data_IF_065228839989
#
_entry.id   IF_065228839989
#
_cell.length_a   1.000
_cell.length_b   1.000
_cell.length_c   1.000
_cell.angle_alpha   90.00
_cell.angle_beta   90.00
_cell.angle_gamma   90.00
#
_symmetry.space_group_name_H-M   'P 1'
#
loop_
_entity.id
_entity.type
_entity.pdbx_description
1 polymer ?
#
# COMPACT_ATOMS: atom_id res chain seq x y z
N UNK A 1 50.94 5.97 62.93
CA UNK A 1 51.45 7.13 63.81
C UNK A 1 51.13 8.19 63.09
N UNK A 2 50.79 9.21 63.67
CA UNK A 2 50.95 10.75 63.78
C UNK A 2 51.42 11.23 62.14
N UNK A 3 50.61 12.82 61.73
CA UNK A 3 49.88 13.59 62.73
C UNK A 3 49.58 14.55 61.25
N UNK A 4 48.48 14.67 61.21
CA UNK A 4 48.07 16.63 61.11
C UNK A 4 48.83 17.60 61.42
N UNK A 5 48.65 18.83 61.18
CA UNK A 5 47.34 19.67 60.74
C UNK A 5 47.86 20.84 59.52
N UNK A 6 46.97 21.31 58.78
CA UNK A 6 46.32 22.43 58.49
C UNK A 6 46.87 23.61 58.94
N UNK A 7 46.94 24.85 58.12
CA UNK A 7 46.20 25.52 58.39
C UNK A 7 46.58 26.61 57.20
N UNK A 8 45.02 27.35 56.60
CA UNK A 8 44.66 28.86 56.70
C UNK A 8 45.67 30.04 55.98
N UNK A 9 45.24 31.12 55.19
CA UNK A 9 43.91 31.82 55.06
C UNK A 9 44.31 33.13 54.15
N UNK A 10 43.29 33.58 53.45
CA UNK A 10 43.41 34.62 53.55
C UNK A 10 44.36 35.44 52.20
N UNK A 11 43.61 35.94 50.71
CA UNK A 11 43.26 37.48 50.67
C UNK A 11 44.69 38.55 51.01
N UNK A 12 45.37 39.04 50.07
CA UNK A 12 44.79 40.88 49.57
C UNK A 12 45.58 40.83 48.46
N UNK A 13 44.64 41.76 47.34
CA UNK A 13 44.85 42.36 46.86
C UNK A 13 45.97 43.40 46.67
N UNK A 14 47.11 43.69 45.28
CA UNK A 14 47.73 45.24 45.22
C UNK A 14 47.60 44.97 43.81
N UNK A 15 47.25 45.96 43.15
CA UNK A 15 47.38 46.61 41.56
C UNK A 15 49.04 46.90 41.11
N UNK A 16 49.15 47.05 40.55
CA UNK A 16 49.16 48.65 39.51
C UNK A 16 50.22 47.99 38.74
N UNK A 17 50.41 48.24 36.98
CA UNK A 17 51.23 48.83 36.68
C UNK A 17 51.55 48.07 35.21
N UNK A 18 50.77 48.14 34.06
CA UNK A 18 51.56 48.50 32.87
C UNK A 18 52.85 47.64 32.03
N UNK A 19 52.73 46.83 31.46
CA UNK A 19 53.64 47.13 29.40
C UNK A 19 53.13 46.39 28.83
N UNK A 20 53.12 46.56 27.40
CA UNK A 20 52.85 46.69 26.22
C UNK A 20 52.60 45.35 25.72
N UNK A 21 52.11 45.10 24.50
CA UNK A 21 52.68 44.39 23.30
C UNK A 21 51.86 42.84 23.60
N UNK A 22 50.97 43.26 21.84
CA UNK A 22 50.59 41.95 20.95
C UNK A 22 50.84 40.93 21.03
N UNK A 23 49.26 40.47 21.13
CA UNK A 23 49.09 39.22 19.91
C UNK A 23 47.62 39.08 20.02
N UNK A 24 46.93 38.52 18.51
CA UNK A 24 45.50 38.12 18.26
C UNK A 24 44.44 38.34 17.90
N UNK A 25 43.78 38.62 16.93
CA UNK A 25 42.58 38.78 17.00
C UNK A 25 41.62 37.75 17.86
N UNK A 26 40.37 38.45 18.21
CA UNK A 26 39.64 37.93 19.04
C UNK A 26 38.62 36.40 18.56
N UNK A 27 38.99 35.31 19.35
CA UNK A 27 38.15 34.15 19.20
C UNK A 27 36.96 34.27 19.19
N UNK A 28 36.23 34.14 17.81
CA UNK A 28 34.89 34.17 18.00
C UNK A 28 33.92 32.98 18.93
N UNK A 29 33.36 32.78 19.37
CA UNK A 29 32.51 32.75 20.50
C UNK A 29 32.36 30.80 19.83
N UNK A 30 32.31 29.79 20.10
CA UNK A 30 31.59 28.36 19.69
C UNK A 30 29.85 28.65 19.39
N UNK A 31 29.80 28.77 17.64
CA UNK A 31 28.38 28.73 17.15
C UNK A 31 27.66 27.31 18.10
N UNK A 32 26.79 27.76 18.63
CA UNK A 32 25.82 26.21 19.25
C UNK A 32 25.90 25.75 17.50
N UNK A 33 26.01 24.35 17.45
CA UNK A 33 26.04 22.93 16.47
C UNK A 33 24.48 23.29 16.46
N UNK A 34 23.61 23.96 15.65
CA UNK A 34 22.26 24.12 15.12
C UNK A 34 21.43 22.50 15.16
N UNK A 35 20.98 21.99 15.54
CA UNK A 35 20.14 20.90 15.97
C UNK A 35 20.55 19.94 14.64
N UNK A 36 20.79 19.16 14.63
CA UNK A 36 20.65 17.86 13.57
C UNK A 36 19.35 18.12 13.46
N UNK A 37 18.27 18.46 12.10
CA UNK A 37 16.71 18.37 11.89
C UNK A 37 16.91 17.05 12.27
N UNK A 38 15.94 16.62 12.65
CA UNK A 38 15.53 15.40 13.14
C UNK A 38 14.86 14.61 11.70
N UNK A 39 15.88 13.22 11.33
CA UNK A 39 15.76 13.10 10.16
C UNK A 39 13.65 12.45 10.05
N UNK A 40 13.79 13.32 8.64
CA UNK A 40 12.01 13.20 8.93
C UNK A 40 11.96 11.89 8.58
N UNK A 41 10.91 11.34 9.74
CA UNK A 41 10.51 9.95 9.79
C UNK A 41 10.01 9.46 9.11
N UNK A 42 9.97 8.30 7.65
CA UNK A 42 9.47 7.43 6.89
C UNK A 42 7.93 8.31 7.47
N UNK A 43 6.68 8.49 6.69
CA UNK A 43 5.39 8.49 7.13
C UNK A 43 4.84 7.39 7.37
N UNK A 44 5.46 5.99 6.31
CA UNK A 44 4.75 5.19 6.82
C UNK A 44 4.92 4.35 8.06
N UNK A 45 6.63 4.65 8.54
CA UNK A 45 7.16 4.14 10.04
C UNK A 45 5.99 4.44 10.88
N UNK A 46 5.49 6.20 10.77
CA UNK A 46 4.79 7.20 11.55
C UNK A 46 3.42 6.61 11.94
N UNK A 47 3.27 6.09 10.70
CA UNK A 47 1.62 5.69 10.38
C UNK A 47 1.30 4.24 11.51
N UNK A 48 2.67 3.57 11.52
CA UNK A 48 2.67 2.02 12.00
C UNK A 48 3.11 2.28 13.56
N UNK A 49 3.13 3.30 14.27
CA UNK A 49 3.32 3.29 16.07
C UNK A 49 2.99 2.77 16.33
N UNK A 50 1.03 3.13 16.38
CA UNK A 50 -0.22 2.49 16.83
C UNK A 50 -0.20 1.19 16.60
N UNK A 51 -0.55 0.61 15.74
CA UNK A 51 0.00 -0.61 15.38
C UNK A 51 0.98 -1.96 15.99
N UNK A 52 2.23 -1.46 16.46
CA UNK A 52 3.19 -2.11 16.96
C UNK A 52 2.89 -2.86 18.16
N UNK A 53 1.81 -2.12 18.79
CA UNK A 53 1.12 -3.34 20.17
C UNK A 53 0.99 -4.36 19.84
N UNK A 54 -0.07 -4.66 18.37
CA UNK A 54 -0.04 -5.98 17.71
C UNK A 54 1.08 -6.92 17.92
N UNK A 55 2.24 -6.44 17.49
CA UNK A 55 3.36 -6.97 17.35
C UNK A 55 3.61 -8.10 18.65
N UNK A 56 4.32 -8.82 18.93
CA UNK A 56 4.90 -9.68 19.76
C UNK A 56 6.01 -8.87 20.26
N UNK A 57 6.29 -8.43 21.47
CA UNK A 57 7.22 -8.05 22.08
C UNK A 57 8.75 -7.87 21.65
N UNK A 58 9.44 -9.02 20.86
CA UNK A 58 10.30 -9.25 20.33
C UNK A 58 10.37 -8.60 19.07
N UNK A 59 8.94 -7.98 18.75
CA UNK A 59 9.16 -7.53 16.59
C UNK A 59 8.61 -6.51 17.07
N UNK A 60 8.11 -5.23 18.17
CA UNK A 60 7.68 -4.36 18.18
C UNK A 60 8.78 -3.30 17.55
N UNK A 61 10.51 -3.75 17.38
CA UNK A 61 10.95 -2.59 17.32
C UNK A 61 11.70 -2.77 15.49
N UNK A 62 10.87 -3.93 14.80
CA UNK A 62 11.34 -3.96 13.47
C UNK A 62 11.10 -2.81 12.63
N UNK A 63 11.73 -2.98 11.59
CA UNK A 63 10.78 -1.83 10.70
C UNK A 63 10.12 -2.96 9.79
N UNK A 64 9.12 -2.00 8.94
CA UNK A 64 8.23 -2.89 8.42
C UNK A 64 9.09 -4.14 7.27
N UNK A 65 9.74 -3.51 6.74
CA UNK A 65 10.63 -4.81 5.93
C UNK A 65 11.39 -5.69 6.77
N UNK A 66 11.48 -5.62 7.34
CA UNK A 66 12.13 -6.56 8.37
C UNK A 66 11.08 -7.85 9.09
N UNK A 67 10.02 -7.34 8.99
CA UNK A 67 8.54 -8.53 9.19
C UNK A 67 8.91 -9.28 8.34
N UNK A 68 8.43 -10.31 8.49
CA UNK A 68 8.25 -11.61 7.79
C UNK A 68 7.29 -12.75 8.41
N UNK A 69 6.41 -13.19 7.28
CA UNK A 69 6.30 -13.23 5.92
C UNK A 69 5.39 -11.57 5.81
N UNK A 70 5.43 -11.65 3.81
CA UNK A 70 5.16 -10.64 3.72
C UNK A 70 3.43 -10.01 4.01
N UNK A 71 2.56 -10.87 4.23
CA UNK A 71 1.31 -11.26 4.74
C UNK A 71 1.14 -10.48 6.10
N UNK A 72 2.37 -10.60 7.15
CA UNK A 72 2.56 -10.41 8.21
C UNK A 72 2.23 -8.26 8.01
N UNK A 73 3.42 -7.95 7.09
CA UNK A 73 3.02 -6.56 7.10
C UNK A 73 2.17 -5.95 6.13
N UNK A 74 1.72 -6.44 5.54
CA UNK A 74 0.34 -6.04 4.92
C UNK A 74 -0.63 -6.52 5.68
N UNK A 75 -0.74 -7.36 6.69
CA UNK A 75 -1.82 -7.11 8.08
C UNK A 75 -1.55 -5.73 8.75
N UNK A 76 0.06 -5.78 9.09
CA UNK A 76 0.22 -4.83 9.95
C UNK A 76 0.07 -3.34 9.34
N UNK A 77 0.19 -3.09 8.05
CA UNK A 77 -0.51 -2.14 7.27
C UNK A 77 -1.49 -1.44 7.30
N UNK A 78 -2.47 -2.63 7.44
CA UNK A 78 -3.85 -2.81 7.05
C UNK A 78 -4.40 -2.38 8.69
N UNK A 79 -3.96 -2.69 9.45
CA UNK A 79 -4.03 -2.73 11.13
C UNK A 79 -3.73 -0.91 11.14
N UNK A 80 -2.77 -0.84 10.83
CA UNK A 80 -2.49 1.24 11.13
C UNK A 80 -3.62 2.12 10.27
N UNK A 81 -3.97 1.82 9.20
CA UNK A 81 -5.22 2.53 8.57
C UNK A 81 -6.58 2.42 9.82
N UNK A 82 -6.58 1.14 9.85
CA UNK A 82 -8.18 1.12 10.64
C UNK A 82 -8.21 1.99 11.85
N UNK A 83 -6.79 1.79 12.83
CA UNK A 83 -6.86 2.82 13.89
C UNK A 83 -6.66 4.65 13.55
N UNK A 84 -6.52 4.54 12.01
CA UNK A 84 -6.17 6.36 11.46
C UNK A 84 -7.94 6.47 11.75
N UNK A 85 -8.67 5.30 11.48
CA UNK A 85 -9.99 5.11 11.30
C UNK A 85 -10.69 5.38 9.43
N UNK A 86 -9.33 5.24 8.89
CA UNK A 86 -9.65 4.99 7.36
C UNK A 86 -9.58 3.81 6.60
N UNK A 87 -9.91 3.52 5.51
CA UNK A 87 -9.50 2.52 4.72
C UNK A 87 -8.33 2.61 4.13
N UNK A 88 -7.61 1.32 3.65
CA UNK A 88 -6.55 1.66 2.45
C UNK A 88 -6.78 1.76 1.24
N UNK A 89 -5.99 2.91 0.57
CA UNK A 89 -6.41 3.51 -0.50
C UNK A 89 -5.93 2.56 -1.80
N UNK A 90 -6.29 3.25 -2.85
CA UNK A 90 -6.09 1.71 -4.20
C UNK A 90 -4.46 2.16 -4.92
N UNK A 91 -3.69 2.60 -3.73
CA UNK A 91 -2.27 2.97 -4.50
C UNK A 91 -1.77 1.73 -3.50
N UNK A 92 -2.41 0.73 -2.17
CA UNK A 92 -1.60 0.23 -1.77
C UNK A 92 -2.23 -1.41 -2.37
N UNK A 93 -1.28 -2.53 -2.17
CA UNK A 93 -1.41 -3.58 -2.22
C UNK A 93 -2.82 -3.83 -1.19
N UNK A 94 -2.33 -3.94 -0.22
CA UNK A 94 -3.34 -4.27 0.73
C UNK A 94 -4.74 -3.60 0.29
N UNK A 95 -4.90 -3.25 -0.46
CA UNK A 95 -6.56 -2.95 -0.96
C UNK A 95 -7.00 -3.91 -1.80
N UNK A 96 -6.26 -4.55 -2.58
CA UNK A 96 -6.43 -5.75 -3.11
C UNK A 96 -6.37 -6.98 -2.57
N UNK A 97 -5.49 -7.09 -1.73
CA UNK A 97 -5.48 -8.30 -1.37
C UNK A 97 -6.41 -8.49 0.00
N UNK A 98 -6.76 -7.58 0.53
CA UNK A 98 -7.93 -7.70 1.97
C UNK A 98 -9.51 -7.53 0.95
N UNK A 99 -9.61 -7.63 0.07
CA UNK A 99 -10.66 -7.24 -0.97
C UNK A 99 -11.80 -6.07 -1.55
N UNK A 100 -10.43 -4.47 -0.52
CA UNK A 100 -11.49 -3.23 -0.65
C UNK A 100 -11.65 -3.21 -2.17
N UNK A 101 -11.11 -3.75 -3.21
CA UNK A 101 -11.57 -3.99 -4.50
C UNK A 101 -12.23 -4.14 -5.12
N UNK A 102 -13.09 -4.89 -4.73
CA UNK A 102 -14.29 -4.84 -4.89
C UNK A 102 -15.52 -4.73 -4.27
N UNK A 103 -15.42 -3.40 -3.25
CA UNK A 103 -16.61 -2.50 -2.52
C UNK A 103 -16.80 -1.65 -4.19
N UNK A 104 -17.92 -1.45 -4.34
CA UNK A 104 -18.86 0.02 -5.16
C UNK A 104 -18.75 1.10 -4.67
N UNK A 105 -18.84 0.95 -3.77
CA UNK A 105 -19.21 2.48 -2.85
C UNK A 105 -18.22 3.11 -1.98
N UNK A 106 -18.35 3.71 -1.05
CA UNK A 106 -18.15 3.98 0.02
C UNK A 106 -18.78 3.52 0.98
N UNK A 107 -19.93 2.98 1.21
CA UNK A 107 -20.43 3.10 2.28
C UNK A 107 -19.85 1.26 2.35
N UNK A 108 -19.74 0.47 1.12
CA UNK A 108 -19.11 -0.82 1.02
C UNK A 108 -18.09 -0.77 1.42
N UNK A 109 -17.23 -0.06 1.53
CA UNK A 109 -15.79 0.21 1.84
C UNK A 109 -15.69 0.50 3.46
N UNK A 110 -16.40 0.88 3.77
CA UNK A 110 -16.44 1.81 5.20
C UNK A 110 -16.60 0.23 6.35
N UNK A 111 -18.09 -0.38 5.56
CA UNK A 111 -18.34 -1.65 6.15
C UNK A 111 -17.25 -2.54 6.19
N UNK A 112 -16.23 -2.89 5.15
CA UNK A 112 -15.40 -3.73 5.04
C UNK A 112 -14.18 -3.38 6.26
N UNK A 113 -14.26 -2.56 6.09
CA UNK A 113 -12.85 -1.71 6.81
C UNK A 113 -13.75 -1.73 8.45
N UNK A 114 -14.94 -1.93 8.32
CA UNK A 114 -15.60 -1.48 9.98
C UNK A 114 -15.79 -3.31 10.54
N UNK A 115 -15.76 -4.07 9.77
CA UNK A 115 -15.46 -5.83 9.90
C UNK A 115 -14.11 -6.22 10.28
N UNK A 116 -13.04 -5.41 9.58
CA UNK A 116 -11.60 -5.49 9.66
C UNK A 116 -11.22 -5.28 11.11
N UNK A 117 -11.75 -3.53 11.74
CA UNK A 117 -11.15 -3.06 12.45
C UNK A 117 -11.70 -3.88 13.39
N UNK A 118 -13.46 -4.79 13.75
CA UNK A 118 -13.96 -5.22 14.77
C UNK A 118 -13.19 -6.16 14.91
N UNK A 119 -12.73 -7.51 14.19
CA UNK A 119 -11.80 -8.70 14.31
C UNK A 119 -10.50 -8.22 15.22
N UNK A 120 -9.89 -7.68 14.47
CA UNK A 120 -8.37 -7.07 15.02
C UNK A 120 -8.29 -6.41 16.57
N UNK A 121 -9.96 -5.52 16.55
CA UNK A 121 -10.04 -4.68 17.56
C UNK A 121 -10.52 -5.92 19.12
N UNK A 122 -10.47 -7.11 19.33
CA UNK A 122 -11.50 -7.72 20.11
C UNK A 122 -11.01 -7.20 21.58
N UNK A 123 -11.35 -7.22 22.42
CA UNK A 123 -10.89 -6.72 23.49
C UNK A 123 -10.48 -8.41 24.22
N UNK A 124 -9.13 -7.97 24.75
CA UNK A 124 -8.55 -9.55 25.43
C UNK A 124 -7.33 -10.06 24.61
N UNK A 125 -7.62 -9.89 23.15
CA UNK A 125 -6.40 -10.76 22.08
C UNK A 125 -5.99 -10.06 20.77
N UNK A 126 -5.92 -9.08 21.45
CA UNK A 126 -5.16 -7.90 20.27
C UNK A 126 -3.96 -8.69 19.32
N UNK A 127 -3.26 -9.63 19.92
CA UNK A 127 -2.15 -10.13 19.12
C UNK A 127 -2.71 -11.42 18.55
N UNK A 128 -3.16 -11.83 19.13
CA UNK A 128 -3.51 -13.49 18.90
C UNK A 128 -4.45 -13.00 17.57
N UNK A 129 -5.12 -12.05 17.53
CA UNK A 129 -6.20 -11.62 16.74
C UNK A 129 -5.53 -10.90 15.32
N UNK A 130 -4.63 -10.37 15.77
CA UNK A 130 -3.73 -10.24 14.85
C UNK A 130 -2.87 -11.09 14.30
N UNK A 131 -2.49 -12.18 14.75
CA UNK A 131 -1.95 -13.10 14.47
C UNK A 131 -2.69 -14.24 13.35
N UNK A 132 -3.82 -14.09 13.53
CA UNK A 132 -5.15 -15.23 13.14
C UNK A 132 -5.37 -14.35 11.61
N UNK A 133 -5.52 -13.07 11.68
CA UNK A 133 -5.78 -12.32 10.44
C UNK A 133 -4.66 -12.41 9.56
N UNK A 134 -3.45 -12.32 9.93
CA UNK A 134 -2.19 -12.51 8.99
C UNK A 134 -2.07 -13.76 8.61
N UNK A 135 -2.27 -14.63 9.08
CA UNK A 135 -2.72 -15.99 8.79
C UNK A 135 -3.24 -16.47 7.73
N UNK A 136 -4.54 -15.89 7.79
CA UNK A 136 -6.24 -16.28 7.06
C UNK A 136 -5.45 -15.47 5.74
N UNK A 137 -4.95 -14.68 5.86
CA UNK A 137 -4.44 -13.80 4.43
C UNK A 137 -3.86 -15.01 3.89
N UNK A 138 -2.63 -15.41 4.51
CA UNK A 138 -1.34 -16.42 3.48
C UNK A 138 -2.03 -17.06 3.37
N UNK A 139 -2.94 -18.00 4.12
CA UNK A 139 -3.32 -19.21 3.77
C UNK A 139 -4.73 -19.33 2.85
N UNK A 140 -5.07 -18.19 2.49
CA UNK A 140 -6.65 -17.73 1.54
C UNK A 140 -7.66 -18.21 2.56
N UNK A 141 -7.74 -17.81 3.76
CA UNK A 141 -8.75 -18.58 4.92
C UNK A 141 -10.03 -17.06 5.45
N UNK A 142 -9.69 -16.08 4.82
CA UNK A 142 -10.53 -14.95 5.56
C UNK A 142 -11.65 -15.41 5.14
N UNK A 143 -12.13 -15.96 4.25
CA UNK A 143 -13.37 -16.07 4.24
C UNK A 143 -14.16 -16.99 5.24
N UNK A 144 -13.50 -17.81 5.83
CA UNK A 144 -13.68 -18.62 7.13
C UNK A 144 -13.43 -18.13 8.30
N UNK A 145 -12.40 -17.17 8.33
CA UNK A 145 -12.30 -16.03 9.67
C UNK A 145 -13.06 -14.98 9.70
N UNK A 146 -13.91 -14.46 8.89
CA UNK A 146 -14.93 -13.44 8.96
C UNK A 146 -16.28 -14.87 9.71
N UNK A 147 -16.83 -15.82 9.17
CA UNK A 147 -17.78 -16.65 9.40
C UNK A 147 -17.21 -17.28 11.12
N UNK A 148 -16.11 -17.75 11.49
CA UNK A 148 -15.69 -18.02 12.85
C UNK A 148 -16.00 -17.16 13.82
N UNK A 149 -16.17 -15.72 13.55
CA UNK A 149 -15.97 -14.21 14.19
C UNK A 149 -17.10 -14.14 13.87
N UNK A 150 -18.57 -14.63 13.89
CA UNK A 150 -20.09 -13.97 13.48
C UNK A 150 -19.98 -12.98 12.81
N UNK A 151 -19.60 -13.17 11.56
CA UNK A 151 -19.74 -12.08 10.03
C UNK A 151 -19.96 -12.70 9.10
N UNK A 152 -21.08 -13.66 9.31
CA UNK A 152 -21.14 -14.30 7.50
C UNK A 152 -21.93 -13.53 7.21
N UNK A 153 -23.07 -12.45 7.64
CA UNK A 153 -23.60 -11.64 6.75
C UNK A 153 -22.77 -10.44 6.13
N UNK A 154 -21.47 -10.50 5.84
CA UNK A 154 -20.63 -9.99 5.28
C UNK A 154 -21.09 -9.93 3.48
N UNK A 155 -21.64 -11.56 3.36
CA UNK A 155 -22.19 -12.02 2.07
C UNK A 155 -23.39 -10.74 1.53
N UNK A 156 -24.14 -10.60 2.24
CA UNK A 156 -25.48 -9.46 1.70
C UNK A 156 -24.53 -8.16 1.51
N UNK A 157 -23.64 -7.56 2.55
CA UNK A 157 -23.69 -6.40 2.40
C UNK A 157 -22.83 -6.05 0.94
N UNK A 158 -21.65 -7.07 0.58
CA UNK A 158 -20.49 -7.02 -0.29
C UNK A 158 -20.44 -8.25 -0.65
N UNK A 159 -21.62 -8.71 -1.98
CA UNK A 159 -21.89 -10.14 -2.84
C UNK A 159 -21.03 -10.53 -3.40
N UNK A 160 -19.87 -9.89 -3.55
CA UNK A 160 -18.43 -10.15 -4.62
C UNK A 160 -17.10 -10.47 -3.77
N UNK A 161 -17.31 -10.00 -2.48
CA UNK A 161 -16.03 -10.51 -1.51
C UNK A 161 -15.91 -11.61 -1.17
N UNK A 162 -16.79 -12.53 -0.96
CA UNK A 162 -16.47 -13.94 -0.54
C UNK A 162 -16.17 -14.76 -1.97
N UNK A 163 -16.50 -14.91 -3.06
CA UNK A 163 -15.87 -15.37 -4.43
C UNK A 163 -14.17 -14.62 -4.49
N UNK A 164 -14.44 -13.18 -4.37
CA UNK A 164 -12.74 -12.99 -4.37
C UNK A 164 -12.06 -13.44 -3.65
N UNK A 165 -12.29 -13.70 -2.12
CA UNK A 165 -11.02 -14.19 -0.92
C UNK A 165 -10.92 -15.55 -1.19
N UNK A 166 -11.99 -16.23 -1.55
CA UNK A 166 -12.14 -17.95 -1.69
C UNK A 166 -11.26 -17.98 -3.04
N UNK A 167 -11.02 -16.96 -4.15
CA UNK A 167 -10.23 -17.16 -5.26
C UNK A 167 -8.48 -17.46 -4.65
N UNK A 168 -8.16 -18.41 -4.91
CA UNK A 168 -6.29 -18.40 -5.04
C UNK A 168 -5.79 -17.28 -5.44
N UNK A 169 -4.97 -16.36 -4.58
CA UNK A 169 -4.15 -15.13 -5.58
C UNK A 169 -3.90 -15.35 -6.71
N UNK A 170 -3.43 -16.29 -7.42
CA UNK A 170 -3.20 -16.52 -9.07
C UNK A 170 -4.41 -17.08 -9.72
N UNK A 171 -5.57 -17.17 -9.08
CA UNK A 171 -6.76 -17.13 -9.74
C UNK A 171 -7.45 -16.15 -9.64
N UNK A 172 -7.21 -15.08 -9.45
CA UNK A 172 -8.40 -14.06 -8.93
C UNK A 172 -8.71 -13.57 -10.38
N UNK A 173 -9.38 -13.12 -10.95
CA UNK A 173 -9.19 -12.20 -11.90
C UNK A 173 -8.55 -10.82 -11.76
N UNK A 174 -8.15 -10.33 -13.19
CA UNK A 174 -7.69 -9.40 -13.21
C UNK A 174 -7.95 -8.17 -13.59
N UNK A 175 -9.29 -8.95 -13.92
CA UNK A 175 -10.68 -7.25 -13.69
C UNK A 175 -10.66 -6.68 -12.72
N UNK A 176 -10.40 -6.94 -10.97
CA UNK A 176 -10.34 -6.51 -10.25
C UNK A 176 -8.63 -5.57 -9.96
N UNK A 177 -7.74 -6.01 -10.53
CA UNK A 177 -6.33 -5.06 -10.60
C UNK A 177 -6.76 -3.87 -11.59
N UNK A 178 -7.74 -4.29 -12.69
CA UNK A 178 -8.03 -3.55 -13.30
C UNK A 178 -9.18 -2.17 -13.00
N UNK A 179 -9.96 -2.30 -11.80
CA UNK A 179 -10.55 -1.50 -11.27
C UNK A 179 -10.26 -0.69 -10.28
N UNK A 180 -8.83 -1.65 -9.23
CA UNK A 180 -7.73 -0.74 -8.75
C UNK A 180 -7.15 0.20 -9.65
N UNK A 181 -6.60 -0.14 -10.88
CA UNK A 181 -5.78 0.65 -11.25
C UNK A 181 -6.48 2.31 -11.85
N UNK A 182 -8.05 1.57 -12.45
CA UNK A 182 -8.81 2.97 -12.72
C UNK A 182 -8.93 3.85 -11.26
N UNK A 183 -9.26 3.56 -10.16
CA UNK A 183 -9.38 4.09 -8.85
C UNK A 183 -8.06 4.90 -8.38
N UNK A 184 -6.57 4.31 -8.97
CA UNK A 184 -5.61 5.48 -8.83
C UNK A 184 -5.11 6.24 -10.08
N UNK A 185 -5.71 7.56 -9.58
CA UNK A 185 -6.38 8.43 -10.86
C UNK A 185 -4.99 9.00 -11.62
N UNK A 186 -3.88 8.63 -10.46
CA UNK A 186 -2.32 9.78 -11.16
C UNK A 186 -1.97 8.33 -11.65
N UNK A 187 -2.15 7.42 -11.36
CA UNK A 187 -1.04 5.91 -11.58
C UNK A 187 -1.03 6.06 -13.70
N UNK A 188 -0.19 5.86 -14.30
CA UNK A 188 -0.07 6.15 -15.72
C UNK A 188 0.90 4.36 -16.29
N UNK A 189 1.42 3.71 -15.19
CA UNK A 189 2.16 2.64 -14.66
C UNK A 189 1.10 1.86 -14.96
N UNK A 190 0.56 0.70 -15.77
CA UNK A 190 -0.26 -0.47 -16.00
C UNK A 190 0.59 -1.47 -15.09
N UNK A 191 0.35 -2.16 -14.41
CA UNK A 191 1.07 -3.88 -13.87
C UNK A 191 0.95 -4.92 -14.94
N UNK A 192 1.60 -5.39 -15.27
CA UNK A 192 2.57 -6.66 -16.05
C UNK A 192 0.81 -7.09 -17.11
N UNK A 193 0.08 -7.69 -15.70
CA UNK A 193 -1.46 -8.28 -16.07
C UNK A 193 -2.17 -7.28 -16.70
N UNK A 194 -2.21 -5.90 -16.26
CA UNK A 194 -2.92 -4.97 -17.33
C UNK A 194 -2.42 -4.96 -18.80
N UNK A 195 -1.25 -4.65 -18.72
CA UNK A 195 -0.37 -4.62 -20.48
C UNK A 195 -1.09 -5.98 -20.99
N UNK A 196 -0.81 -7.50 -20.58
CA UNK A 196 -1.29 -8.46 -21.22
C UNK A 196 -2.79 -8.31 -21.15
N UNK A 197 -3.50 -8.55 -20.55
CA UNK A 197 -4.90 -8.76 -20.22
C UNK A 197 -6.06 -7.46 -21.40
N UNK A 198 -5.88 -6.17 -20.90
CA UNK A 198 -6.53 -4.83 -20.88
C UNK A 198 -5.98 -4.36 -22.08
N UNK A 199 -4.74 -4.55 -22.76
CA UNK A 199 -4.08 -4.16 -24.38
C UNK A 199 -3.61 -2.79 -23.70
N UNK A 200 -3.18 -2.58 -22.13
CA UNK A 200 -1.82 -1.51 -21.98
C UNK A 200 -0.90 -1.71 -22.76
N UNK A 201 -0.53 -2.44 -23.30
CA UNK A 201 0.62 -2.92 -23.83
C UNK A 201 0.48 -2.21 -25.34
N UNK A 202 0.05 -1.64 -25.75
CA UNK A 202 -0.40 -1.29 -26.88
C UNK A 202 -0.36 0.53 -26.76
N UNK A 203 -0.22 1.00 -25.57
CA UNK A 203 -0.02 2.46 -25.24
C UNK A 203 0.87 2.56 -25.02
N UNK A 204 1.03 3.99 -26.33
CA UNK A 204 2.66 4.59 -26.44
C UNK A 204 2.78 5.36 -25.47
N UNK A 205 2.56 6.38 -25.31
CA UNK A 205 2.10 7.64 -24.24
C UNK A 205 1.26 6.86 -23.33
N UNK A 206 1.40 8.03 -21.88
CA UNK A 206 0.73 8.35 -20.81
C UNK A 206 -0.71 8.41 -21.25
N UNK A 207 -1.47 9.61 -22.42
CA UNK A 207 -2.16 9.90 -22.71
C UNK A 207 -3.38 9.02 -22.98
N UNK A 208 -2.66 7.98 -23.56
CA UNK A 208 -3.29 6.44 -24.05
C UNK A 208 -4.06 5.92 -22.80
N UNK A 209 -2.82 5.95 -22.06
CA UNK A 209 -3.47 5.09 -20.81
C UNK A 209 -4.81 5.98 -20.19
N UNK A 210 -4.35 6.91 -19.77
CA UNK A 210 -5.65 7.60 -19.40
C UNK A 210 -6.76 7.18 -20.27
N UNK A 211 -7.08 7.77 -21.90
CA UNK A 211 -7.64 7.10 -22.41
C UNK A 211 -8.37 5.80 -22.31
N UNK A 212 -7.82 4.91 -22.10
CA UNK A 212 -7.79 3.64 -22.00
C UNK A 212 -8.27 3.11 -20.64
N UNK A 213 -7.97 3.86 -19.53
CA UNK A 213 -8.68 3.79 -18.10
C UNK A 213 -10.51 4.33 -18.64
N UNK A 214 -10.47 5.42 -19.01
CA UNK A 214 -11.55 6.22 -19.09
C UNK A 214 -12.38 4.95 -20.52
N UNK A 215 -12.06 4.95 -20.73
CA UNK A 215 -12.73 3.88 -21.88
C UNK A 215 -13.72 2.52 -20.80
N UNK A 216 -12.22 1.72 -20.08
CA UNK A 216 -12.98 0.40 -18.94
C UNK A 216 -14.13 1.33 -18.06
N UNK A 217 -13.52 2.75 -17.69
CA UNK A 217 -14.47 3.00 -16.64
C UNK A 217 -15.67 3.45 -16.83
N UNK A 218 -15.80 3.65 -17.91
CA UNK A 218 -17.05 3.90 -18.88
C UNK A 218 -17.89 2.27 -19.34
N UNK A 219 -17.02 1.25 -19.75
CA UNK A 219 -17.77 -0.15 -19.49
C UNK A 219 -18.36 -0.73 -18.30
N UNK A 220 -17.85 -0.33 -16.83
CA UNK A 220 -17.74 -0.92 -15.31
C UNK A 220 -19.02 -0.05 -15.21
N UNK A 221 -19.49 1.45 -15.52
CA UNK A 221 -20.52 1.72 -15.16
C UNK A 221 -21.66 1.18 -15.80
N UNK A 222 -21.75 0.64 -16.70
CA UNK A 222 -22.40 -0.39 -17.76
C UNK A 222 -22.39 -1.53 -17.62
N UNK A 223 -22.06 -2.14 -16.97
CA UNK A 223 -21.61 -3.69 -17.03
C UNK A 223 -20.90 -4.32 -15.33
N UNK A 224 -20.94 -5.80 -15.65
CA UNK A 224 -20.45 -5.70 -14.25
C UNK A 224 -18.93 -6.58 -14.30
N UNK A 225 -18.09 -6.54 -13.23
CA UNK A 225 -16.40 -7.07 -13.58
C UNK A 225 -17.00 -8.37 -14.23
N UNK A 226 -17.42 -9.47 -14.14
CA UNK A 226 -17.56 -10.70 -14.25
C UNK A 226 -17.69 -10.69 -15.73
N UNK A 227 -18.67 -9.79 -16.16
CA UNK A 227 -18.99 -9.24 -17.55
C UNK A 227 -17.61 -8.94 -18.75
N UNK A 228 -17.04 -8.08 -18.16
CA UNK A 228 -15.66 -7.42 -18.89
C UNK A 228 -14.64 -8.98 -18.67
N UNK A 229 -14.64 -9.35 -17.24
CA UNK A 229 -13.33 -10.20 -17.32
C UNK A 229 -13.73 -11.10 -18.52
N UNK A 230 -15.03 -12.08 -18.90
CA UNK A 230 -15.38 -12.99 -20.33
C UNK A 230 -15.15 -12.61 -21.30
N UNK A 231 -15.36 -11.37 -21.34
CA UNK A 231 -14.88 -10.21 -22.78
C UNK A 231 -13.32 -10.40 -22.98
N UNK A 232 -13.09 -10.30 -22.04
CA UNK A 232 -11.05 -10.68 -22.05
C UNK A 232 -10.43 -11.68 -22.06
N UNK A 233 -11.36 -13.18 -21.75
CA UNK A 233 -10.71 -13.86 -21.66
C UNK A 233 -11.19 -14.42 -23.62
N UNK A 234 -12.11 -14.33 -23.69
CA UNK A 234 -12.47 -14.15 -25.04
C UNK A 234 -12.19 -13.42 -25.92
N UNK A 235 -11.35 -12.34 -25.64
CA UNK A 235 -10.82 -11.50 -26.60
C UNK A 235 -11.64 -10.74 -27.51
N UNK A 236 -12.88 -10.36 -26.72
CA UNK A 236 -13.55 -9.67 -27.62
C UNK A 236 -13.92 -8.17 -26.58
N UNK A 237 -13.02 -7.44 -25.94
CA UNK A 237 -12.97 -6.22 -25.30
C UNK A 237 -13.55 -4.66 -26.00
N UNK A 238 -13.25 -4.62 -27.26
CA UNK A 238 -13.62 -3.86 -28.10
C UNK A 238 -15.45 -4.23 -28.32
N UNK A 239 -16.11 -5.00 -28.87
CA UNK A 239 -17.07 -5.51 -29.30
C UNK A 239 -17.87 -5.27 -28.14
N UNK A 240 -17.64 -6.16 -26.56
CA UNK A 240 -17.87 -6.06 -25.66
C UNK A 240 -17.79 -4.53 -24.86
N UNK A 241 -17.56 -3.37 -25.20
CA UNK A 241 -17.67 -2.09 -24.87
C UNK A 241 -18.79 -1.28 -25.63
N UNK A 242 -18.97 -1.86 -27.45
CA UNK A 242 -19.87 -1.26 -27.87
C UNK A 242 -20.68 -2.01 -27.89
N UNK A 243 -20.96 -3.55 -26.90
CA UNK A 243 -22.35 -3.84 -27.16
C UNK A 243 -23.31 -3.00 -25.85
N UNK A 244 -22.23 -2.17 -24.64
CA UNK A 244 -22.37 -1.38 -23.50
C UNK A 244 -22.97 -0.52 -24.00
N UNK A 245 -22.98 -0.07 -25.29
CA UNK A 245 -22.66 1.39 -25.92
C UNK A 245 -21.80 2.75 -24.95
N UNK A 246 -20.69 2.03 -25.24
CA UNK A 246 -19.57 3.23 -25.01
C UNK A 246 -19.04 3.23 -25.91
N UNK A 247 -19.30 4.95 -26.01
CA UNK A 247 -18.66 5.44 -27.06
C UNK A 247 -17.05 5.01 -27.90
N UNK A 248 -16.77 4.07 -28.27
CA UNK A 248 -14.96 4.28 -28.38
C UNK A 248 -14.44 4.66 -29.59
N UNK A 249 -13.69 5.43 -30.05
CA UNK A 249 -13.31 5.90 -31.36
C UNK A 249 -12.71 4.77 -31.94
N UNK A 250 -12.58 4.39 -33.21
CA UNK A 250 -12.32 3.16 -34.20
C UNK A 250 -10.48 3.32 -33.77
N UNK A 251 -10.30 4.46 -33.46
CA UNK A 251 -8.24 4.44 -33.84
C UNK A 251 -8.09 4.15 -32.38
N UNK A 252 -8.58 3.70 -30.76
CA UNK A 252 -8.43 3.33 -29.83
C UNK A 252 -8.64 1.88 -30.29
N UNK A 253 -9.94 1.02 -31.01
CA UNK A 253 -10.05 -0.52 -31.47
C UNK A 253 -8.11 -1.02 -31.03
N UNK A 254 -6.96 -0.12 -31.50
CA UNK A 254 -5.92 -1.43 -31.51
C UNK A 254 -5.77 -1.30 -29.83
N UNK A 255 -5.93 -0.52 -28.71
CA UNK A 255 -5.80 -0.91 -27.82
C UNK A 255 -6.53 -1.71 -26.56
N UNK A 256 -7.48 -2.02 -27.98
CA UNK A 256 -8.39 -2.53 -26.48
C UNK A 256 -7.92 -4.48 -27.18
N UNK A 257 -7.09 -4.79 -27.43
CA UNK A 257 -6.72 -6.05 -27.84
C UNK A 257 -5.96 -6.69 -27.12
N UNK A 258 -5.53 -8.05 -26.77
CA UNK A 258 -5.08 -8.80 -25.56
C UNK A 258 -4.23 -9.80 -26.28
N UNK A 259 -3.42 -10.38 -25.52
CA UNK A 259 -2.77 -11.63 -26.29
C UNK A 259 -3.49 -13.04 -25.86
N UNK A 260 -4.21 -13.17 -27.00
CA UNK A 260 -5.11 -14.35 -27.34
C UNK A 260 -4.48 -15.70 -27.11
N UNK A 261 -4.98 -16.19 -26.92
CA UNK A 261 -4.60 -17.92 -26.61
C UNK A 261 -3.54 -18.07 -25.07
N UNK A 262 -3.23 -17.32 -24.53
CA UNK A 262 -2.71 -16.86 -23.17
C UNK A 262 -2.89 -17.96 -22.72
N UNK A 263 -2.47 -18.71 -21.59
CA UNK A 263 -3.06 -19.86 -20.52
C UNK A 263 -3.38 -19.25 -19.26
N UNK A 264 -3.15 -18.21 -19.04
CA UNK A 264 -3.28 -17.55 -17.89
C UNK A 264 -4.17 -16.05 -18.53
N UNK A 265 -4.82 -15.99 -19.07
CA UNK A 265 -5.20 -14.55 -19.93
C UNK A 265 -6.67 -14.67 -18.67
N UNK A 266 -6.49 -13.42 -18.71
CA UNK A 266 -7.51 -12.59 -17.74
C UNK A 266 -7.40 -13.13 -16.06
N UNK A 267 -6.08 -13.70 -15.61
CA UNK A 267 -5.75 -14.11 -13.89
C UNK A 267 -4.71 -13.59 -13.88
N UNK A 268 -5.12 -13.36 -12.39
CA UNK A 268 -3.73 -12.75 -11.50
C UNK A 268 -2.25 -13.50 -11.20
N UNK A 269 -2.00 -14.68 -12.74
CA UNK A 269 -1.04 -15.62 -12.11
C UNK A 269 0.34 -15.15 -12.28
N UNK A 270 1.43 -14.97 -11.23
CA UNK A 270 2.77 -14.45 -11.19
C UNK A 270 3.96 -14.76 -11.70
N UNK A 271 3.74 -16.12 -12.73
CA UNK A 271 4.46 -16.88 -13.50
C UNK A 271 5.15 -15.93 -14.67
N UNK A 272 3.64 -15.64 -15.45
CA UNK A 272 3.52 -14.96 -16.78
C UNK A 272 3.69 -13.93 -16.49
N UNK A 273 3.18 -12.90 -15.23
CA UNK A 273 3.28 -11.64 -15.04
C UNK A 273 4.96 -11.04 -15.53
N UNK A 274 6.13 -12.12 -15.04
CA UNK A 274 7.43 -11.85 -14.98
C UNK A 274 7.87 -11.51 -16.46
N UNK A 275 6.99 -12.30 -17.81
CA UNK A 275 7.32 -12.00 -18.70
C UNK A 275 7.11 -10.49 -19.82
N UNK A 276 6.37 -10.02 -18.10
CA UNK A 276 5.98 -8.56 -18.88
C UNK A 276 6.70 -7.33 -18.06
N UNK A 277 7.52 -7.80 -17.25
CA UNK A 277 8.51 -6.86 -16.41
C UNK A 277 9.40 -5.82 -17.11
N UNK A 278 9.56 -4.98 -16.59
CA UNK A 278 10.30 -3.39 -17.73
C UNK A 278 9.80 -2.43 -17.33
N UNK A 279 10.04 -1.14 -17.66
CA UNK A 279 10.16 0.20 -17.93
C UNK A 279 8.75 0.17 -19.14
N UNK A 280 7.44 0.19 -18.39
CA UNK A 280 6.73 0.51 -19.69
C UNK A 280 6.38 1.43 -20.84
N UNK A 281 7.20 2.46 -20.47
CA UNK A 281 7.61 3.71 -20.89
C UNK A 281 9.31 3.93 -21.04
N UNK A 282 10.12 3.24 -22.64
CA UNK A 282 11.03 3.88 -22.78
C UNK A 282 11.84 5.12 -22.11
N UNK A 283 12.17 5.51 -21.30
CA UNK A 283 12.90 6.84 -21.49
C UNK A 283 13.23 7.54 -22.35
N UNK A 284 13.02 8.84 -23.26
CA UNK A 284 13.85 9.16 -24.54
C UNK A 284 15.20 9.50 -24.21
N UNK A 285 16.08 9.04 -24.78
CA UNK A 285 16.65 9.34 -24.86
C UNK A 285 16.91 10.89 -25.69
#
# INVERSE_FOLDING_TARGET
MTTGPSASSTKSEGATSRSAAFLAPPRSPPVPRSGLKPATEDPVERLLQPAREWLEPSERHRTLRELEPSSKREALLLLAFLLEGQPPTADLDIYFDFGFVVCKTEDETMILAGLYKALLTKPGEKVDMFYQVWRALADNTLVELFDDNGYPTFRDEIPALERFLSASPGRRPTVWRLIQFIRQQENTDPSAWLQRDYGFQFCKQREEVERLKNIYSAILKKSSPGQLHRACIQGQLFQFGLSKGVVIDPRNKRLMQNTRGHPSLGYDDEETAKLYKGPFFRKSK
#
